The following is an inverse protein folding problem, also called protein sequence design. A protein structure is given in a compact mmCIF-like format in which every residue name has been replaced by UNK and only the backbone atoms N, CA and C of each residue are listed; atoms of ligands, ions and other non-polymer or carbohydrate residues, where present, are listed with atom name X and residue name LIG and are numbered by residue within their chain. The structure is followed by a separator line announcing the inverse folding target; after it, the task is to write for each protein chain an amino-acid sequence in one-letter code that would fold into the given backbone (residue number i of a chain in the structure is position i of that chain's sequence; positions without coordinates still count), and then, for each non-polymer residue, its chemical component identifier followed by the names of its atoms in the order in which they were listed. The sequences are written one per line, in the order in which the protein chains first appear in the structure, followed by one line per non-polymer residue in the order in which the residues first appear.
data_IF_796746177604
#
_entry.id   IF_796746177604
#
_cell.length_a   1.000
_cell.length_b   1.000
_cell.length_c   1.000
_cell.angle_alpha   90.00
_cell.angle_beta   90.00
_cell.angle_gamma   90.00
#
_symmetry.space_group_name_H-M   'P 1'
#
loop_
_entity.id
_entity.type
_entity.pdbx_description
1 polymer ?
#
# COMPACT_ATOMS: atom_id res chain seq x y z
N UNK A 1 -1.72 -21.87 24.25
CA UNK A 1 -1.71 -20.71 24.99
C UNK A 1 -1.07 -19.30 24.59
N UNK A 2 0.06 -19.21 24.51
CA UNK A 2 1.19 -18.54 24.33
C UNK A 2 0.61 -18.18 22.17
N UNK A 3 0.79 -19.35 22.04
CA UNK A 3 1.06 -19.29 20.21
C UNK A 3 0.34 -18.56 19.70
N UNK A 4 -1.09 -18.36 20.17
CA UNK A 4 -2.10 -17.49 19.33
C UNK A 4 -2.10 -15.72 19.61
N UNK A 5 -1.64 -15.15 21.06
CA UNK A 5 -1.49 -13.93 21.27
C UNK A 5 -0.31 -13.52 20.23
N UNK A 6 0.91 -14.20 20.31
CA UNK A 6 2.05 -13.91 19.36
C UNK A 6 1.60 -13.93 18.13
N UNK A 7 0.81 -14.73 17.58
CA UNK A 7 0.38 -14.97 15.85
C UNK A 7 -0.56 -13.30 15.90
N UNK A 8 -1.33 -12.66 16.93
CA UNK A 8 -2.21 -11.76 16.80
C UNK A 8 -1.02 -10.38 17.04
N UNK A 9 -0.33 -10.60 17.41
CA UNK A 9 0.51 -9.28 17.64
C UNK A 9 1.30 -9.42 16.22
N UNK A 10 2.03 -10.59 15.93
CA UNK A 10 2.64 -10.12 14.40
C UNK A 10 1.74 -9.76 13.14
N UNK A 11 0.58 -10.64 13.41
CA UNK A 11 -0.65 -10.40 12.29
C UNK A 11 -0.66 -8.62 12.27
N UNK A 12 -0.41 -7.84 13.51
CA UNK A 12 -1.24 -6.64 13.64
C UNK A 12 0.20 -6.40 13.34
N UNK A 13 1.41 -6.72 13.98
CA UNK A 13 2.25 -5.47 13.57
C UNK A 13 3.11 -5.50 12.30
N UNK A 14 2.53 -6.21 11.29
CA UNK A 14 2.55 -6.57 9.68
C UNK A 14 1.76 -5.63 9.32
N UNK A 15 0.58 -5.71 9.54
CA UNK A 15 -0.27 -4.79 9.28
C UNK A 15 -0.02 -3.05 9.21
N UNK A 16 0.36 -2.88 10.37
CA UNK A 16 0.87 -1.82 10.57
C UNK A 16 2.06 -1.29 9.37
N UNK A 17 2.95 -1.84 9.54
CA UNK A 17 4.07 -1.90 8.68
C UNK A 17 3.75 -1.64 7.51
N UNK A 18 2.39 -2.21 6.87
CA UNK A 18 1.85 -2.09 5.50
C UNK A 18 1.27 -0.69 5.35
N UNK A 19 0.73 -0.67 6.51
CA UNK A 19 -0.08 1.20 6.30
C UNK A 19 0.90 2.18 6.89
N UNK A 20 2.10 1.98 7.15
CA UNK A 20 3.05 2.55 7.41
C UNK A 20 3.34 3.10 6.00
N UNK A 21 4.18 2.11 5.41
CA UNK A 21 4.70 2.19 3.98
C UNK A 21 3.48 3.26 2.59
N UNK A 22 2.52 2.98 3.15
CA UNK A 22 1.08 3.49 2.53
C UNK A 22 1.07 5.00 2.34
N UNK A 23 1.77 5.05 4.21
CA UNK A 23 1.17 6.42 5.00
C UNK A 23 2.39 7.15 3.90
N UNK A 24 3.73 6.85 4.44
CA UNK A 24 4.37 7.45 3.42
C UNK A 24 4.10 7.88 2.26
N UNK A 25 3.84 6.77 0.92
CA UNK A 25 3.32 7.34 -0.26
C UNK A 25 2.87 7.88 -0.66
N UNK A 26 1.70 8.11 0.16
CA UNK A 26 0.41 8.54 0.06
C UNK A 26 0.48 10.03 0.05
N UNK A 27 1.37 10.55 1.90
CA UNK A 27 1.92 11.63 2.22
C UNK A 27 3.09 12.52 1.68
N UNK A 28 4.00 11.47 1.08
CA UNK A 28 5.13 12.24 0.91
C UNK A 28 5.16 12.17 -0.35
N UNK A 29 5.57 11.01 -0.93
CA UNK A 29 5.45 11.12 -2.30
C UNK A 29 4.58 11.28 -3.07
N UNK A 30 3.21 10.97 -2.90
CA UNK A 30 2.15 11.64 -4.08
C UNK A 30 2.48 13.43 -3.97
N UNK A 31 2.32 14.11 -2.69
CA UNK A 31 2.72 15.63 -2.40
C UNK A 31 3.85 15.78 -3.18
N UNK A 32 4.85 15.14 -3.25
CA UNK A 32 6.26 15.54 -4.01
C UNK A 32 6.20 15.34 -5.36
N UNK A 33 5.71 14.36 -5.90
CA UNK A 33 5.03 14.61 -7.36
C UNK A 33 4.37 15.74 -7.88
N UNK A 34 2.86 15.63 -6.99
CA UNK A 34 2.03 17.31 -7.08
C UNK A 34 2.89 18.41 -7.31
N UNK A 35 3.85 18.69 -6.48
CA UNK A 35 4.77 19.24 -6.81
C UNK A 35 5.69 19.62 -7.37
N UNK A 36 6.64 19.06 -8.16
CA UNK A 36 7.14 18.66 -9.31
C UNK A 36 5.92 19.24 -10.41
N UNK A 37 4.96 18.13 -10.68
CA UNK A 37 3.80 19.00 -11.73
C UNK A 37 3.45 20.38 -11.49
N UNK A 38 3.14 20.82 -10.42
CA UNK A 38 2.74 22.31 -10.22
C UNK A 38 4.29 23.17 -10.68
N UNK A 39 5.37 23.04 -10.44
CA UNK A 39 6.46 23.50 -11.32
C UNK A 39 6.95 23.18 -12.20
N UNK A 40 6.01 22.76 -13.13
CA UNK A 40 6.56 22.10 -14.93
C UNK A 40 7.77 21.26 -14.33
N UNK A 41 7.91 21.04 -13.66
CA UNK A 41 9.18 20.46 -13.53
C UNK A 41 8.48 18.15 -14.22
N UNK A 42 7.85 18.29 -15.56
CA UNK A 42 7.64 17.43 -15.86
C UNK A 42 8.78 16.11 -15.84
N UNK A 43 9.45 16.72 -16.85
CA UNK A 43 11.12 15.95 -17.29
C UNK A 43 11.95 14.97 -16.14
N UNK A 44 11.55 15.75 -14.63
CA UNK A 44 12.17 14.96 -13.42
C UNK A 44 11.26 13.94 -13.06
N UNK A 45 10.01 13.82 -13.27
CA UNK A 45 9.03 13.08 -12.97
C UNK A 45 9.53 11.77 -13.88
N UNK A 46 9.49 11.94 -15.21
CA UNK A 46 9.60 11.06 -16.00
C UNK A 46 11.24 10.41 -16.23
N UNK A 47 12.29 11.05 -15.82
CA UNK A 47 13.52 10.46 -15.11
C UNK A 47 13.57 9.47 -13.46
N UNK A 48 12.70 10.16 -12.86
CA UNK A 48 12.80 9.77 -11.77
C UNK A 48 11.49 8.34 -11.36
N UNK A 49 10.31 8.24 -12.06
CA UNK A 49 9.33 7.69 -11.84
C UNK A 49 9.66 5.77 -12.61
N UNK A 50 10.46 5.84 -13.17
CA UNK A 50 11.13 4.31 -14.13
C UNK A 50 11.89 3.89 -13.13
N UNK A 51 12.97 4.66 -12.01
CA UNK A 51 13.81 4.02 -10.82
C UNK A 51 12.71 4.07 -9.36
N UNK A 52 11.91 5.18 -9.31
CA UNK A 52 11.19 4.85 -8.39
C UNK A 52 10.18 3.62 -8.13
N UNK A 53 9.18 3.74 -8.99
CA UNK A 53 8.47 2.49 -8.66
C UNK A 53 8.50 1.32 -8.91
N UNK A 54 9.92 0.67 -9.67
CA UNK A 54 10.26 -0.48 -9.43
C UNK A 54 10.84 -0.78 -7.53
N UNK A 55 11.53 0.02 -7.77
CA UNK A 55 12.16 -0.25 -6.15
C UNK A 55 10.34 0.06 -5.07
N UNK A 56 9.27 1.13 -5.02
CA UNK A 56 8.64 0.72 -4.01
C UNK A 56 7.82 -0.59 -4.20
N UNK A 57 7.50 -0.52 -5.64
CA UNK A 57 7.09 -2.37 -5.85
C UNK A 57 7.57 -3.50 -5.31
N UNK A 58 9.14 -3.69 -5.14
CA UNK A 58 9.79 -4.62 -5.00
C UNK A 58 9.90 -4.10 -3.10
N UNK A 59 9.86 -3.60 -2.89
CA UNK A 59 9.56 -3.30 -0.78
C UNK A 59 8.33 -3.79 -0.93
N UNK A 60 6.83 -3.17 -1.75
CA UNK A 60 5.58 -3.31 -1.01
C UNK A 60 5.44 -4.95 -1.43
N UNK A 61 5.78 -5.65 -2.56
CA UNK A 61 5.56 -6.82 -3.00
C UNK A 61 5.64 -8.30 -1.32
N UNK A 62 6.78 -7.76 -0.59
CA UNK A 62 7.31 -8.24 0.53
C UNK A 62 6.49 -8.00 2.03
N UNK A 63 6.06 -6.60 1.77
CA UNK A 63 5.24 -6.32 3.22
C UNK A 63 4.08 -6.51 2.70
N UNK A 64 3.07 -6.69 1.65
CA UNK A 64 1.45 -7.12 1.80
C UNK A 64 1.50 -8.64 1.47
N UNK A 65 2.81 -9.48 1.24
CA UNK A 65 2.84 -10.98 0.96
C UNK A 65 2.80 -11.21 2.96
N UNK A 66 4.16 -10.54 3.66
CA UNK A 66 3.71 -10.96 4.83
C UNK A 66 2.55 -10.24 6.02
N UNK A 67 2.29 -9.40 5.73
CA UNK A 67 1.07 -9.10 6.13
C UNK A 67 -0.43 -9.81 6.34
N UNK A 68 -0.49 -10.20 4.67
CA UNK A 68 -1.23 -11.39 4.42
C UNK A 68 -1.59 -12.60 5.21
N UNK A 69 -0.10 -13.29 5.33
CA UNK A 69 0.10 -14.61 5.81
C UNK A 69 0.24 -14.46 6.99
N UNK A 70 0.77 -13.75 8.09
CA UNK A 70 0.69 -13.33 8.98
C UNK A 70 -0.98 -13.10 10.05
N UNK A 71 -1.75 -12.41 9.32
CA UNK A 71 -3.14 -12.35 9.21
C UNK A 71 -4.03 -13.13 9.43
N UNK A 72 -3.43 -14.52 8.31
CA UNK A 72 -4.51 -15.57 8.23
C UNK A 72 -3.65 -16.82 9.09
N UNK A 73 -2.43 -16.53 9.44
CA UNK A 73 -2.01 -17.27 10.99
C UNK A 73 -2.59 -16.76 11.88
N UNK A 74 -2.79 -15.61 12.33
CA UNK A 74 -3.49 -14.90 13.55
C UNK A 74 -4.76 -15.37 13.30
N UNK A 75 -5.58 -15.28 12.35
CA UNK A 75 -7.09 -15.90 12.11
C UNK A 75 -6.89 -17.98 12.53
N UNK A 76 -6.26 -18.27 11.85
CA UNK A 76 -6.24 -19.87 12.30
C UNK A 76 -6.35 -19.91 13.54
N UNK A 77 -5.29 -19.05 14.52
CA UNK A 77 -4.71 -19.48 15.62
C UNK A 77 -5.65 -18.94 16.92
N UNK A 78 -6.72 -17.79 16.14
CA UNK A 78 -7.28 -17.46 17.41
C UNK A 78 -9.00 -17.14 17.24
N UNK A 79 -8.84 -17.56 15.98
CA UNK A 79 -10.94 -17.97 15.53
C UNK A 79 -11.59 -16.20 15.47
N UNK A 80 -10.66 -15.22 15.18
CA UNK A 80 -11.21 -14.08 15.23
C UNK A 80 -11.40 -13.44 13.89
N UNK A 81 -12.22 -13.23 13.23
CA UNK A 81 -12.30 -13.23 12.05
C UNK A 81 -12.11 -11.71 11.48
N UNK A 82 -11.94 -10.76 12.93
CA UNK A 82 -11.31 -9.28 12.27
C UNK A 82 -9.87 -9.39 11.43
N UNK A 83 -8.98 -10.36 11.81
CA UNK A 83 -7.63 -11.04 11.16
C UNK A 83 -7.97 -11.32 10.01
N UNK A 84 -8.57 -12.02 9.50
CA UNK A 84 -9.52 -12.84 8.01
C UNK A 84 -10.01 -11.44 7.25
N UNK A 85 -10.15 -10.49 7.68
CA UNK A 85 -10.79 -9.27 6.93
C UNK A 85 -9.36 -8.43 7.11
N UNK A 86 -8.60 -8.37 7.81
CA UNK A 86 -7.64 -7.79 7.89
C UNK A 86 -6.50 -8.02 6.50
N UNK A 87 -6.17 -9.32 6.52
CA UNK A 87 -5.82 -10.30 5.75
C UNK A 87 -6.62 -10.57 3.83
N UNK A 88 -7.75 -10.14 3.75
CA UNK A 88 -8.61 -9.95 2.58
C UNK A 88 -8.18 -8.17 2.63
N UNK A 89 -8.29 -7.19 3.06
CA UNK A 89 -7.79 -5.94 2.70
C UNK A 89 -6.38 -5.75 2.38
N UNK A 90 -5.65 -6.07 3.05
CA UNK A 90 -4.16 -6.24 2.81
C UNK A 90 -3.78 -6.63 1.63
N UNK A 91 -4.51 -8.10 0.90
CA UNK A 91 -4.27 -8.43 0.30
C UNK A 91 -4.69 -7.95 -0.78
N UNK A 92 -5.45 -6.77 -1.45
CA UNK A 92 -7.03 -6.36 -2.10
C UNK A 92 -5.55 -5.44 -2.84
N UNK A 93 -4.47 -4.53 -2.17
CA UNK A 93 -3.84 -4.00 -2.38
C UNK A 93 -3.27 -4.15 -3.59
N UNK A 94 -2.55 -5.05 -3.55
CA UNK A 94 -1.67 -5.21 -4.86
C UNK A 94 -2.48 -5.63 -5.94
N UNK A 95 -4.01 -6.23 -6.54
CA UNK A 95 -4.50 -6.48 -7.85
C UNK A 95 -5.29 -5.17 -8.07
N UNK A 96 -5.43 -4.29 -7.03
CA UNK A 96 -6.05 -2.53 -7.37
C UNK A 96 -4.80 -2.36 -7.70
N UNK A 97 -3.74 -2.50 -7.07
CA UNK A 97 -2.30 -1.57 -7.50
C UNK A 97 -2.07 -1.66 -9.14
N UNK A 98 -2.04 -2.96 -9.71
CA UNK A 98 -1.93 -4.02 -10.66
C UNK A 98 -2.89 -3.72 -11.84
N UNK A 99 -4.15 -3.51 -11.27
CA UNK A 99 -4.98 -3.42 -12.20
C UNK A 99 -5.78 -1.87 -12.74
N UNK A 100 -5.83 -1.38 -11.28
CA UNK A 100 -6.41 0.16 -11.80
C UNK A 100 -5.74 1.31 -11.78
N UNK A 101 -3.98 1.20 -11.31
CA UNK A 101 -2.78 1.91 -11.83
C UNK A 101 -2.36 1.17 -12.54
N UNK A 102 -2.37 0.13 -13.16
CA UNK A 102 -1.56 -0.47 -14.33
C UNK A 102 -1.71 0.26 -14.94
N UNK A 103 -2.60 1.03 -15.96
CA UNK A 103 -2.19 1.77 -17.16
C UNK A 103 -1.33 3.45 -16.70
N UNK A 104 -1.62 4.04 -15.59
CA UNK A 104 -0.88 5.22 -15.08
C UNK A 104 0.40 4.53 -14.95
N UNK A 105 0.90 3.48 -14.43
CA UNK A 105 2.36 3.25 -14.29
C UNK A 105 2.81 2.81 -15.83
N UNK A 106 2.35 2.47 -17.02
CA UNK A 106 3.02 2.20 -18.15
C UNK A 106 2.99 3.71 -18.93
N UNK A 107 1.80 3.95 -18.76
CA UNK A 107 1.87 5.40 -19.29
C UNK A 107 3.03 6.76 -18.39
N UNK A 108 3.22 6.50 -17.60
CA UNK A 108 4.00 7.25 -16.95
C UNK A 108 5.86 6.73 -16.68
N UNK A 109 6.14 5.47 -17.22
CA UNK A 109 7.43 4.45 -17.95
C UNK A 109 7.83 4.76 -19.13
N UNK A 110 6.79 5.18 -19.99
CA UNK A 110 6.72 5.26 -21.53
C UNK A 110 6.91 6.80 -21.61
N UNK A 111 6.61 8.07 -20.96
CA UNK A 111 7.72 9.52 -21.05
C UNK A 111 6.91 9.86 -22.34
N UNK A 112 5.52 9.91 -22.51
CA UNK A 112 5.16 11.12 -23.21
C UNK A 112 4.94 12.18 -22.80
N UNK A 113 5.62 13.18 -22.74
CA UNK A 113 5.37 15.14 -22.05
C UNK A 113 3.93 15.53 -22.00
N UNK A 114 3.15 15.21 -22.87
CA UNK A 114 1.89 15.80 -23.13
C UNK A 114 1.30 15.47 -22.12
N UNK A 115 1.17 14.11 -21.64
CA UNK A 115 0.41 13.21 -20.42
C UNK A 115 0.89 13.26 -19.12
N UNK A 116 1.93 13.40 -18.89
CA UNK A 116 2.84 13.07 -17.57
C UNK A 116 1.94 14.16 -17.03
N UNK A 117 1.52 15.68 -16.80
CA UNK A 117 1.31 16.00 -15.72
C UNK A 117 -0.37 15.65 -15.12
N UNK A 118 -1.38 15.35 -16.28
CA UNK A 118 -2.46 14.73 -16.42
C UNK A 118 -2.42 13.00 -15.30
N UNK A 119 -1.47 12.28 -16.01
CA UNK A 119 -1.74 11.35 -15.40
C UNK A 119 -0.61 10.72 -14.31
N UNK A 120 -0.14 11.92 -13.67
CA UNK A 120 0.79 11.76 -12.20
C UNK A 120 -0.06 12.41 -11.11
N UNK A 121 -1.22 13.05 -11.53
CA UNK A 121 -2.17 13.88 -10.72
C UNK A 121 -3.49 12.77 -10.90
N UNK A 122 -3.41 12.40 -11.65
CA UNK A 122 -4.37 10.85 -11.82
C UNK A 122 -4.24 9.63 -10.76
N UNK A 123 -2.98 9.29 -11.36
CA UNK A 123 -2.06 7.98 -10.24
C UNK A 123 -2.05 8.67 -8.62
N UNK A 124 -1.46 10.20 -8.54
CA UNK A 124 -1.46 9.87 -7.01
C UNK A 124 -2.76 10.77 -6.36
N UNK A 125 -4.12 10.74 -6.91
CA UNK A 125 -5.26 10.60 -6.25
C UNK A 125 -5.57 9.38 -6.20
N UNK A 126 -5.30 8.33 -6.77
CA UNK A 126 -5.81 6.72 -6.61
C UNK A 126 -4.75 6.37 -5.48
N UNK A 127 -3.83 6.75 -4.97
CA UNK A 127 -2.86 6.64 -4.18
C UNK A 127 -3.30 5.52 -2.71
N UNK A 128 -4.14 7.32 -2.67
CA UNK A 128 -4.72 7.42 -1.41
C UNK A 128 -5.75 6.15 -1.29
N UNK A 129 -6.43 5.36 -1.82
CA UNK A 129 -7.52 4.82 -1.74
C UNK A 129 -6.95 3.30 -1.25
N UNK A 130 -5.82 3.03 -1.50
CA UNK A 130 -4.80 1.98 -0.80
C UNK A 130 -4.57 1.95 0.13
N UNK A 131 -4.13 3.53 0.91
CA UNK A 131 -3.84 3.59 2.28
C UNK A 131 -5.56 3.61 3.28
N UNK A 132 -6.41 4.19 2.53
CA UNK A 132 -7.60 3.75 3.26
C UNK A 132 -8.00 2.27 3.85
N UNK A 133 -7.59 1.65 2.25
CA UNK A 133 -7.84 0.13 2.94
C UNK A 133 -6.99 -0.73 3.73
N UNK A 134 -5.62 -0.09 3.82
CA UNK A 134 -4.78 -0.83 4.74
C UNK A 134 -4.74 -0.47 5.82
N UNK A 135 -5.74 0.80 6.24
CA UNK A 135 -5.36 1.70 7.32
C UNK A 135 -6.75 0.68 8.24
N UNK A 136 -8.00 0.77 7.25
CA UNK A 136 -8.86 0.27 7.62
C UNK A 136 -8.55 -1.32 8.78
N UNK A 137 -7.73 -2.37 7.34
CA UNK A 137 -7.47 -3.58 7.97
C UNK A 137 -6.52 -3.78 9.30
N UNK A 138 -5.95 -2.65 9.19
CA UNK A 138 -4.92 -2.17 10.73
C UNK A 138 -5.40 -2.17 12.14
N UNK A 139 -6.74 -0.97 11.53
CA UNK A 139 -8.11 -1.07 12.58
C UNK A 139 -8.37 -1.84 13.04
N UNK A 140 -9.12 -2.93 12.23
CA UNK A 140 -9.53 -4.39 12.69
C UNK A 140 -8.22 -5.62 13.21
N UNK A 141 -7.27 -4.81 12.89
CA UNK A 141 -6.40 -6.41 13.61
C UNK A 141 -5.90 -5.58 14.76
N UNK A 142 -5.82 -3.98 14.86
CA UNK A 142 -5.66 -3.53 16.80
C UNK A 142 -6.72 -3.80 17.57
N UNK A 143 -7.80 -3.83 17.04
CA UNK A 143 -8.87 -3.69 17.64
C UNK A 143 -9.26 -5.49 18.12
N UNK A 144 -9.17 -6.55 17.12
CA UNK A 144 -8.76 -7.90 17.58
C UNK A 144 -7.67 -8.39 18.60
N UNK A 145 -6.76 -7.10 18.26
CA UNK A 145 -5.16 -7.77 19.33
C UNK A 145 -5.96 -6.95 20.71
N UNK A 146 -6.56 -6.25 20.74
CA UNK A 146 -7.06 -5.54 21.96
C UNK A 146 -7.89 -6.37 22.64
N UNK A 147 -9.07 -7.40 22.31
CA UNK A 147 -9.90 -8.03 22.51
C UNK A 147 -9.47 -9.45 23.30
N UNK A 148 -8.51 -9.86 22.93
CA UNK A 148 -7.49 -11.03 22.90
C UNK A 148 -6.77 -10.83 24.93
#
# INVERSE_FOLDING_TARGET
MFSGKLAAILGTAFAGVATGCLTFVSFVDVRSFLTHVEEDRTKMIQDHFPVWWPYGRDLMVPVLLAGTISNLTAYYQTKDIKFAITSGLICFVGPYTGIVLGEDIETLRKSDPADVAETTRRFCNLHHVRLVVAATGFGFALTALADL
#
